data_IF_032830827833
#
_entry.id   IF_032830827833
#
_cell.length_a   1.000
_cell.length_b   1.000
_cell.length_c   1.000
_cell.angle_alpha   90.00
_cell.angle_beta   90.00
_cell.angle_gamma   90.00
#
_symmetry.space_group_name_H-M   'P 1'
#
loop_
_entity.id
_entity.type
_entity.pdbx_description
1 polymer ?
#
# COMPACT_ATOMS: atom_id res chain seq x y z
N UNK A 1 -4.07 0.49 -19.12
CA UNK A 1 -2.68 1.59 -18.78
C UNK A 1 -3.67 2.46 -18.33
N UNK A 2 -3.96 2.85 -16.90
CA UNK A 2 -4.55 3.67 -16.57
C UNK A 2 -3.84 5.48 -16.45
N UNK A 3 -4.65 6.03 -17.23
CA UNK A 3 -4.03 7.83 -17.57
C UNK A 3 -4.22 8.88 -16.04
N UNK A 4 -3.92 9.66 -16.14
CA UNK A 4 -4.44 11.05 -14.82
C UNK A 4 -5.10 11.50 -15.68
N UNK A 5 -5.73 11.50 -17.01
CA UNK A 5 -6.82 11.90 -17.90
C UNK A 5 -7.99 11.14 -17.81
N UNK A 6 -7.66 9.97 -16.87
CA UNK A 6 -9.00 9.30 -17.21
C UNK A 6 -9.89 10.07 -16.06
N UNK A 7 -11.30 10.11 -16.65
CA UNK A 7 -12.97 10.32 -15.94
C UNK A 7 -12.64 9.98 -14.52
N UNK A 8 -12.06 8.55 -14.00
CA UNK A 8 -12.46 8.35 -12.50
C UNK A 8 -11.04 8.99 -11.67
N UNK A 9 -10.39 9.96 -12.84
CA UNK A 9 -9.04 10.46 -11.65
C UNK A 9 -9.14 11.71 -11.56
N UNK A 10 -10.14 12.24 -12.60
CA UNK A 10 -10.55 13.57 -12.87
C UNK A 10 -11.73 14.14 -11.55
N UNK A 11 -10.92 15.30 -10.88
CA UNK A 11 -11.82 15.99 -9.35
C UNK A 11 -12.93 16.85 -10.59
N UNK A 12 -14.40 16.69 -10.14
CA UNK A 12 -14.98 17.75 -10.57
C UNK A 12 -14.88 19.13 -9.54
N UNK A 13 -14.69 20.21 -10.56
CA UNK A 13 -14.39 21.52 -9.79
C UNK A 13 -15.60 22.36 -9.06
N UNK A 14 -16.37 21.85 -9.53
CA UNK A 14 -17.72 22.44 -9.25
C UNK A 14 -17.91 22.34 -7.69
N UNK A 15 -17.10 20.72 -6.75
CA UNK A 15 -17.50 20.76 -5.73
C UNK A 15 -17.49 21.71 -4.92
N UNK A 16 -18.19 21.50 -3.81
CA UNK A 16 -18.39 22.64 -2.77
C UNK A 16 -16.70 22.96 -2.13
N UNK A 17 -16.09 22.39 -1.60
CA UNK A 17 -14.72 22.37 -1.39
C UNK A 17 -13.72 23.54 -2.36
N UNK A 18 -14.04 22.96 -3.34
CA UNK A 18 -13.22 23.86 -4.54
C UNK A 18 -13.57 24.99 -4.71
N UNK A 19 -15.08 25.60 -4.16
CA UNK A 19 -15.86 26.96 -4.87
C UNK A 19 -16.12 27.40 -3.40
N UNK A 20 -16.37 27.08 -2.44
CA UNK A 20 -16.32 27.68 -1.08
C UNK A 20 -15.20 28.65 -0.41
N UNK A 21 -14.05 28.72 -1.41
CA UNK A 21 -13.18 29.20 -0.91
C UNK A 21 -12.50 28.44 0.59
N UNK A 22 -12.65 27.04 0.85
CA UNK A 22 -12.33 26.70 1.86
C UNK A 22 -10.65 26.01 1.00
N UNK A 23 -10.49 25.60 -0.16
CA UNK A 23 -9.72 25.20 -0.70
C UNK A 23 -8.12 26.27 -0.87
N UNK A 24 -6.62 26.17 -0.33
CA UNK A 24 -5.43 27.17 -0.55
C UNK A 24 -5.30 27.31 -1.70
N UNK A 25 -4.67 28.60 -1.90
CA UNK A 25 -4.73 29.29 -2.93
C UNK A 25 -2.84 28.82 -3.71
N UNK A 26 -2.61 28.35 -4.90
CA UNK A 26 -1.87 27.68 -5.44
C UNK A 26 -1.95 26.26 -5.74
N UNK A 27 -2.99 25.46 -4.81
CA UNK A 27 -2.76 24.11 -4.64
C UNK A 27 -3.36 23.68 -6.06
N UNK A 28 -2.71 22.62 -6.69
CA UNK A 28 -3.34 22.25 -7.66
C UNK A 28 -4.52 21.20 -7.38
N UNK A 29 -5.94 21.32 -8.68
CA UNK A 29 -7.21 20.78 -8.25
C UNK A 29 -7.11 19.14 -8.84
N UNK A 30 -6.24 19.21 -9.56
CA UNK A 30 -6.00 17.63 -10.20
C UNK A 30 -4.69 17.26 -9.89
N UNK A 31 -4.98 16.41 -9.99
CA UNK A 31 -3.41 14.81 -9.79
C UNK A 31 -2.81 15.39 -11.15
N UNK A 32 -3.22 15.23 -12.43
CA UNK A 32 -2.64 15.61 -13.39
C UNK A 32 -1.62 16.85 -13.50
N UNK A 33 -2.39 17.61 -12.79
CA UNK A 33 -1.29 19.55 -12.89
C UNK A 33 0.14 19.08 -11.64
N UNK A 34 -0.11 17.94 -11.21
CA UNK A 34 1.49 18.28 -10.22
C UNK A 34 2.17 17.00 -10.68
N UNK A 35 3.71 17.65 -10.98
CA UNK A 35 4.42 16.80 -11.49
C UNK A 35 5.12 15.98 -10.39
N UNK A 36 5.37 14.97 -11.22
CA UNK A 36 5.91 13.73 -10.73
C UNK A 36 5.06 12.55 -9.85
N UNK A 37 3.66 12.48 -10.27
CA UNK A 37 3.00 11.78 -10.03
C UNK A 37 2.67 10.76 -11.07
N UNK A 38 2.62 9.38 -10.30
CA UNK A 38 2.42 8.41 -11.16
C UNK A 38 1.36 7.40 -10.83
N UNK A 39 0.58 7.23 -11.67
CA UNK A 39 -0.85 6.06 -11.48
C UNK A 39 0.27 4.40 -11.32
N UNK A 40 0.23 3.70 -10.15
CA UNK A 40 1.32 2.94 -10.36
C UNK A 40 0.28 1.73 -9.37
N UNK A 41 0.09 0.39 -9.62
CA UNK A 41 -0.16 -0.54 -8.60
C UNK A 41 0.57 -0.53 -7.27
N UNK A 42 0.00 -0.43 -6.28
CA UNK A 42 0.77 -0.03 -4.97
C UNK A 42 2.32 -1.01 -4.54
N UNK A 43 1.92 -2.10 -4.84
CA UNK A 43 3.07 -3.13 -4.74
C UNK A 43 4.43 -2.69 -5.59
N UNK A 44 3.79 -2.19 -6.68
CA UNK A 44 4.81 -1.49 -7.94
C UNK A 44 5.25 -0.36 -7.19
N UNK A 45 4.80 0.74 -6.50
CA UNK A 45 4.83 2.02 -6.07
C UNK A 45 6.01 1.54 -5.37
N UNK A 46 5.80 0.19 -4.25
CA UNK A 46 7.19 0.12 -3.10
C UNK A 46 7.98 -0.65 -3.86
N UNK A 47 8.01 -1.47 -5.26
CA UNK A 47 9.37 -1.68 -5.75
C UNK A 47 10.20 -0.33 -6.24
N UNK A 48 9.44 0.69 -6.72
CA UNK A 48 10.37 1.65 -7.36
C UNK A 48 10.87 2.25 -5.77
N UNK A 49 9.67 2.63 -5.14
CA UNK A 49 10.40 3.74 -3.76
C UNK A 49 11.63 3.21 -3.05
N UNK A 50 11.76 1.17 -2.87
CA UNK A 50 12.61 0.31 -2.65
C UNK A 50 14.14 0.73 -3.59
N UNK A 51 13.98 1.07 -4.46
CA UNK A 51 14.90 1.08 -5.80
C UNK A 51 15.51 2.66 -5.42
N UNK A 52 14.71 3.89 -6.26
CA UNK A 52 14.77 5.29 -6.08
C UNK A 52 15.64 5.44 -4.54
N UNK A 53 15.03 4.82 -3.72
CA UNK A 53 16.25 5.05 -2.36
C UNK A 53 16.88 4.30 -2.00
N UNK A 54 17.52 3.16 -2.23
CA UNK A 54 18.14 2.13 -2.57
C UNK A 54 17.84 1.77 -1.05
N UNK A 55 17.17 1.29 -0.38
CA UNK A 55 16.52 1.13 0.89
C UNK A 55 16.01 -0.80 1.36
N UNK A 56 16.61 -1.13 -0.21
CA UNK A 56 16.64 -3.00 0.20
C UNK A 56 17.27 -3.58 1.44
N UNK A 57 17.86 -3.04 1.84
CA UNK A 57 18.85 -3.90 2.63
C UNK A 57 18.79 -2.85 4.16
N UNK A 58 17.87 -2.04 4.27
CA UNK A 58 17.85 -1.17 5.66
C UNK A 58 17.13 -2.50 5.98
N UNK A 59 16.98 -1.79 7.99
CA UNK A 59 15.96 -2.12 8.58
C UNK A 59 14.56 -1.67 8.58
N UNK A 60 13.78 -1.95 8.22
CA UNK A 60 12.24 -1.74 8.06
C UNK A 60 11.47 -1.67 8.88
N UNK A 61 11.02 -2.77 9.11
CA UNK A 61 10.19 -3.58 10.14
C UNK A 61 11.03 -3.79 11.30
N UNK A 62 10.82 -3.27 12.14
CA UNK A 62 11.06 -3.00 13.89
C UNK A 62 10.11 -3.62 14.54
N UNK A 63 9.55 -4.71 14.65
CA UNK A 63 8.45 -5.44 15.58
C UNK A 63 9.35 -6.00 17.17
N UNK A 64 8.47 -5.62 18.03
CA UNK A 64 8.96 -5.64 19.76
C UNK A 64 7.85 -6.42 20.24
N UNK A 65 8.34 -7.50 20.80
CA UNK A 65 7.38 -8.30 21.74
C UNK A 65 8.10 -8.38 22.88
N UNK A 66 7.60 -7.60 24.52
CA UNK A 66 8.42 -7.76 25.38
C UNK A 66 9.73 -6.96 25.22
N UNK A 67 10.91 -8.14 25.70
CA UNK A 67 11.81 -8.03 25.71
C UNK A 67 12.74 -8.39 24.25
N UNK A 68 11.90 -9.31 23.69
CA UNK A 68 12.29 -9.75 21.85
C UNK A 68 12.21 -8.37 20.92
N UNK A 69 13.13 -8.24 20.46
CA UNK A 69 13.20 -7.11 19.28
C UNK A 69 13.83 -7.69 17.88
N UNK A 70 12.91 -7.91 16.83
CA UNK A 70 12.87 -8.25 15.45
C UNK A 70 13.14 -7.14 14.35
N UNK A 71 14.16 -7.33 13.82
CA UNK A 71 14.53 -6.27 12.46
C UNK A 71 15.10 -6.81 11.30
N UNK A 72 14.28 -6.71 10.61
CA UNK A 72 13.74 -7.24 9.07
C UNK A 72 13.78 -6.24 8.33
N UNK A 73 14.78 -6.72 7.38
CA UNK A 73 15.45 -6.14 6.32
C UNK A 73 14.34 -5.93 4.89
N UNK A 74 13.78 -4.86 4.49
CA UNK A 74 13.05 -4.44 3.13
C UNK A 74 13.15 -5.87 2.28
N UNK A 75 14.08 -6.00 1.74
CA UNK A 75 14.35 -7.35 0.98
C UNK A 75 13.61 -8.31 1.61
N UNK A 76 13.83 -8.43 2.87
CA UNK A 76 13.34 -10.11 3.69
C UNK A 76 11.72 -10.11 4.00
N UNK A 77 11.36 -8.85 4.05
CA UNK A 77 9.76 -9.15 3.96
C UNK A 77 8.74 -8.71 2.60
N UNK A 78 9.76 -8.57 1.60
CA UNK A 78 8.97 -8.19 0.02
C UNK A 78 9.28 -9.88 0.00
N UNK A 79 10.39 -10.74 -0.03
CA UNK A 79 10.11 -12.62 0.28
C UNK A 79 8.92 -12.71 1.29
N UNK A 80 8.64 -12.38 2.40
CA UNK A 80 7.94 -13.60 2.82
C UNK A 80 6.45 -12.91 1.87
N UNK A 81 5.87 -11.53 1.85
CA UNK A 81 4.97 -10.96 1.19
C UNK A 81 4.69 -11.91 -0.40
N UNK A 82 5.85 -12.28 -0.68
CA UNK A 82 5.56 -12.84 -2.46
C UNK A 82 5.23 -14.27 -1.81
N UNK A 83 5.95 -15.49 -1.20
CA UNK A 83 5.40 -16.62 -0.23
C UNK A 83 3.94 -16.53 0.03
N UNK A 84 3.60 -15.77 0.98
CA UNK A 84 2.39 -15.94 1.66
C UNK A 84 1.41 -15.43 0.19
N UNK A 85 1.58 -15.01 -0.43
CA UNK A 85 0.88 -14.51 -1.63
C UNK A 85 0.17 -15.36 -2.64
N UNK A 86 1.82 -16.36 -3.28
CA UNK A 86 1.58 -17.39 -3.48
C UNK A 86 0.65 -18.39 -2.87
N UNK A 87 0.88 -18.85 -2.11
CA UNK A 87 0.63 -19.63 -0.69
C UNK A 87 -1.57 -19.05 -1.22
N UNK A 88 -1.48 -17.86 -0.87
CA UNK A 88 -3.04 -17.32 -0.84
C UNK A 88 -3.70 -17.96 -2.29
N UNK A 89 -2.59 -17.23 -3.64
CA UNK A 89 -3.26 -17.51 -4.58
C UNK A 89 -3.80 -19.41 -4.86
N UNK A 90 -2.44 -19.56 -4.75
CA UNK A 90 -1.87 -21.41 -5.32
C UNK A 90 -2.77 -22.31 -4.57
N UNK A 91 -3.08 -21.95 -3.16
CA UNK A 91 -3.32 -22.95 -2.51
C UNK A 91 -5.24 -22.67 -1.64
N UNK A 92 -5.22 -21.35 -1.50
CA UNK A 92 -6.71 -20.76 -0.96
C UNK A 92 -7.80 -20.58 -1.85
N UNK A 93 -7.26 -20.69 -3.52
CA UNK A 93 -7.69 -19.82 -4.31
C UNK A 93 -8.52 -18.59 -4.50
N UNK A 94 -7.45 -17.93 -3.97
CA UNK A 94 -7.85 -16.57 -3.74
C UNK A 94 -7.09 -15.31 -5.20
N UNK A 95 -8.39 -14.70 -5.57
CA UNK A 95 -8.04 -14.31 -7.11
C UNK A 95 -7.81 -12.60 -7.31
N UNK A 96 -7.47 -12.20 -8.41
CA UNK A 96 -7.29 -10.47 -8.47
C UNK A 96 -8.79 -10.22 -8.01
N UNK A 97 -8.97 -9.06 -7.23
CA UNK A 97 -10.57 -8.33 -7.25
C UNK A 97 -11.33 -9.17 -5.91
N UNK A 98 -10.52 -10.11 -5.33
CA UNK A 98 -11.23 -10.67 -4.23
C UNK A 98 -10.95 -9.56 -2.94
N UNK A 99 -11.85 -10.00 -1.79
CA UNK A 99 -11.92 -9.23 -0.36
C UNK A 99 -11.44 -9.95 0.26
N UNK A 100 -9.79 -9.43 1.01
CA UNK A 100 -9.66 -10.07 1.80
C UNK A 100 -9.47 -9.30 3.46
N UNK A 101 -10.34 -9.86 4.31
CA UNK A 101 -10.23 -9.38 5.57
C UNK A 101 -9.03 -10.11 6.58
N UNK A 102 -8.19 -9.08 7.23
CA UNK A 102 -6.91 -9.33 7.93
C UNK A 102 -7.25 -8.56 9.41
N UNK A 103 -7.28 -9.77 10.40
CA UNK A 103 -7.59 -9.74 11.89
C UNK A 103 -6.35 -10.03 12.17
N UNK A 104 -5.67 -9.05 12.55
CA UNK A 104 -4.05 -9.94 13.12
C UNK A 104 -3.53 -8.79 14.20
N UNK A 105 -3.11 -8.85 15.06
CA UNK A 105 -2.26 -7.86 16.16
C UNK A 105 -0.97 -6.87 15.68
N UNK A 106 -0.59 -5.94 16.23
CA UNK A 106 0.80 -5.24 15.37
C UNK A 106 1.41 -6.19 15.62
N UNK A 107 1.83 -6.57 14.51
CA UNK A 107 3.05 -7.78 14.20
C UNK A 107 3.42 -7.81 12.93
N UNK A 108 4.70 -7.89 12.48
CA UNK A 108 5.36 -8.26 11.19
C UNK A 108 4.14 -8.96 10.15
N UNK A 109 3.52 -10.10 10.69
CA UNK A 109 2.50 -10.85 10.14
C UNK A 109 1.52 -10.08 8.91
N UNK A 110 0.90 -8.92 9.93
CA UNK A 110 0.13 -8.31 9.40
C UNK A 110 0.50 -7.44 8.19
N UNK A 111 2.14 -6.89 7.91
CA UNK A 111 2.69 -6.32 7.08
C UNK A 111 2.88 -7.56 5.98
N UNK A 112 3.36 -8.50 6.32
CA UNK A 112 3.30 -9.72 5.31
C UNK A 112 2.06 -10.29 4.66
N UNK A 113 0.90 -10.01 5.34
CA UNK A 113 -0.30 -10.53 4.71
C UNK A 113 -0.92 -9.52 3.88
N UNK A 114 -0.46 -8.29 4.57
CA UNK A 114 -1.03 -6.81 3.86
C UNK A 114 -0.10 -7.16 2.35
N UNK A 115 1.15 -6.84 2.47
CA UNK A 115 1.71 -6.94 1.41
C UNK A 115 1.59 -8.11 0.15
N UNK A 116 1.57 -9.00 0.70
CA UNK A 116 0.72 -10.43 0.50
C UNK A 116 -0.18 -10.16 -0.37
N UNK A 117 -1.39 -10.05 -0.06
CA UNK A 117 -2.31 -9.32 -0.94
C UNK A 117 -2.29 -8.49 -2.00
N UNK A 118 -1.97 -7.35 -1.65
CA UNK A 118 -1.25 -6.88 -2.67
C UNK A 118 -0.39 -6.95 -3.78
N UNK A 119 0.13 -8.12 -3.60
CA UNK A 119 1.19 -8.50 -4.74
C UNK A 119 0.11 -9.53 -5.79
N UNK A 120 -0.55 -9.96 -5.03
CA UNK A 120 -1.57 -11.00 -5.81
C UNK A 120 -2.74 -10.15 -6.43
N UNK A 121 -3.11 -8.97 -5.69
CA UNK A 121 -3.84 -7.96 -6.88
C UNK A 121 -5.60 -8.40 -5.74
N UNK A 122 -5.09 -8.59 -4.69
CA UNK A 122 -6.57 -8.89 -3.61
C UNK A 122 -6.60 -7.59 -3.00
N UNK A 123 -7.98 -7.30 -2.68
CA UNK A 123 -8.08 -6.09 -1.78
C UNK A 123 -8.12 -6.35 -0.50
N UNK A 124 -7.53 -5.85 0.41
CA UNK A 124 -6.80 -6.01 1.39
C UNK A 124 -8.09 -5.16 2.08
N UNK A 125 -8.59 -5.65 3.84
CA UNK A 125 -9.21 -4.60 4.51
C UNK A 125 -8.65 -5.06 5.68
N UNK A 126 -7.59 -4.67 6.22
CA UNK A 126 -7.31 -4.91 7.70
C UNK A 126 -7.76 -4.18 8.59
N UNK A 127 -8.45 -4.57 9.75
CA UNK A 127 -8.61 -3.83 11.00
C UNK A 127 -7.25 -4.26 12.36
N UNK A 128 -6.31 -2.91 12.82
CA UNK A 128 -5.28 -3.28 13.42
C UNK A 128 -5.94 -3.96 14.75
N UNK A 129 -6.18 -4.45 15.44
CA UNK A 129 -6.57 -4.37 17.13
C UNK A 129 -5.37 -4.20 17.60
N UNK A 130 -5.46 -3.08 18.46
CA UNK A 130 -4.34 -2.67 19.95
C UNK A 130 -4.83 -3.05 20.94
N UNK A 131 -4.39 -4.12 21.07
CA UNK A 131 -3.91 -4.98 22.57
C UNK A 131 -3.52 -4.17 23.63
N UNK A 132 -4.18 -2.86 24.19
CA UNK A 132 -4.14 -2.70 25.36
C UNK A 132 -4.05 -3.32 26.25
#
# INVERSE_FOLDING_TARGET
MTSLNDKEFLVDEKKVWLTGGYWPEGVPKQLKDVEGIDITPLWKGFIKSADDYGIWDNDICIFAYGSYLERVKLRKLFEYAKKFGTFLYDTLGIRKGDVVAIDLPNSINFVVAYMGCQYIGAIVQGKGRIQA
#
